data_IF_141306096256
#
_entry.id   IF_141306096256
#
_cell.length_a   1.000
_cell.length_b   1.000
_cell.length_c   1.000
_cell.angle_alpha   90.00
_cell.angle_beta   90.00
_cell.angle_gamma   90.00
#
_symmetry.space_group_name_H-M   'P 1'
#
loop_
_entity.id
_entity.type
_entity.pdbx_description
1 polymer ?
#
# COMPACT_ATOMS: atom_id res chain seq x y z
N UNK A 1 34.00 -3.54 -16.01
CA UNK A 1 32.60 -3.48 -15.00
C UNK A 1 31.87 -4.10 -14.08
N UNK A 2 31.95 -4.45 -13.08
CA UNK A 2 31.27 -5.06 -12.16
C UNK A 2 29.43 -4.81 -12.04
N UNK A 3 28.49 -5.20 -12.57
CA UNK A 3 27.50 -5.42 -13.08
C UNK A 3 27.11 -6.08 -11.18
N UNK A 4 26.33 -4.72 -11.02
CA UNK A 4 25.62 -5.04 -9.96
C UNK A 4 24.46 -5.77 -9.29
N UNK A 5 24.74 -7.40 -9.28
CA UNK A 5 23.29 -7.61 -8.76
C UNK A 5 22.84 -6.63 -8.14
N UNK A 6 21.20 -6.29 -8.77
CA UNK A 6 20.60 -5.70 -8.19
C UNK A 6 19.54 -6.62 -7.17
N UNK A 7 19.79 -6.74 -6.00
CA UNK A 7 18.83 -6.94 -5.26
C UNK A 7 17.11 -6.78 -5.14
N UNK A 8 16.46 -7.46 -5.48
CA UNK A 8 15.19 -7.15 -5.56
C UNK A 8 14.80 -6.81 -4.10
N UNK A 9 13.95 -5.69 -4.02
CA UNK A 9 13.80 -5.13 -2.77
C UNK A 9 12.92 -6.17 -2.41
N UNK A 10 13.06 -5.76 -0.41
CA UNK A 10 11.79 -6.82 0.61
C UNK A 10 11.06 -5.28 0.47
N UNK A 11 9.82 -5.70 0.03
CA UNK A 11 8.65 -4.48 0.08
C UNK A 11 7.83 -5.43 0.54
N UNK A 12 7.03 -4.26 2.01
CA UNK A 12 6.19 -4.51 2.98
C UNK A 12 4.87 -3.73 2.37
N UNK A 13 4.07 -4.17 1.96
CA UNK A 13 2.95 -3.30 2.16
C UNK A 13 1.71 -3.76 3.61
N UNK A 14 1.44 -2.27 4.16
CA UNK A 14 0.70 -2.40 5.70
C UNK A 14 -0.40 -1.92 5.46
N UNK A 15 -1.47 -2.03 5.74
CA UNK A 15 -3.12 -1.11 5.83
C UNK A 15 -3.08 -0.82 7.05
N UNK A 16 -3.84 0.51 7.36
CA UNK A 16 -4.03 1.17 7.93
C UNK A 16 -5.49 0.40 9.13
N UNK A 17 -5.59 0.77 10.39
CA UNK A 17 -6.68 0.19 11.13
C UNK A 17 -7.73 1.83 10.41
N UNK A 18 -9.01 1.50 9.94
CA UNK A 18 -10.27 2.09 9.22
C UNK A 18 -11.18 2.83 10.86
N UNK A 19 -11.20 2.20 11.58
CA UNK A 19 -12.18 2.47 12.83
C UNK A 19 -11.51 1.52 13.85
N UNK A 20 -12.84 1.18 14.59
CA UNK A 20 -12.57 0.22 16.32
C UNK A 20 -12.62 -0.87 15.44
N UNK A 21 -13.51 -1.59 14.83
CA UNK A 21 -13.51 -3.20 14.27
C UNK A 21 -12.42 -3.12 12.97
N UNK A 22 -12.15 -4.63 13.01
CA UNK A 22 -11.87 -4.81 11.48
C UNK A 22 -12.81 -4.28 10.65
N UNK A 23 -12.16 -4.27 9.02
CA UNK A 23 -12.65 -3.90 8.19
C UNK A 23 -13.55 -5.46 7.76
N UNK A 24 -14.89 -5.51 7.46
CA UNK A 24 -15.75 -6.66 6.63
C UNK A 24 -15.56 -6.53 4.89
N UNK A 25 -14.43 -5.70 4.49
CA UNK A 25 -14.06 -5.50 3.04
C UNK A 25 -13.16 -5.47 2.60
N UNK A 26 -12.42 -6.31 1.73
CA UNK A 26 -11.00 -6.88 1.47
C UNK A 26 -10.35 -5.83 1.02
N UNK A 27 -8.74 -5.27 1.33
CA UNK A 27 -7.84 -4.17 1.01
C UNK A 27 -7.54 -4.03 -0.61
N UNK A 28 -8.37 -4.03 -1.36
CA UNK A 28 -8.45 -4.13 -2.79
C UNK A 28 -7.82 -3.46 -3.33
N UNK A 29 -7.07 -2.31 -2.94
CA UNK A 29 -5.94 -1.64 -3.38
C UNK A 29 -4.95 -2.10 -3.28
N UNK A 30 -4.47 -2.31 -1.87
CA UNK A 30 -3.64 -3.23 -1.39
C UNK A 30 -2.83 -4.06 -2.30
N UNK A 31 -3.95 -5.32 -2.57
CA UNK A 31 -3.92 -6.68 -3.27
C UNK A 31 -3.53 -6.34 -4.68
N UNK A 32 -4.13 -4.81 -5.30
CA UNK A 32 -4.10 -4.62 -6.77
C UNK A 32 -2.71 -4.30 -6.69
N UNK A 33 -1.99 -3.27 -6.19
CA UNK A 33 -0.78 -2.65 -5.67
C UNK A 33 -0.15 -4.02 -5.96
N UNK A 34 0.28 -4.85 -4.75
CA UNK A 34 1.03 -5.89 -4.73
C UNK A 34 0.96 -7.13 -6.10
N UNK A 35 -0.41 -6.90 -6.44
CA UNK A 35 -0.37 -8.33 -7.59
C UNK A 35 0.38 -7.42 -8.63
N UNK A 36 0.62 -6.80 -8.95
CA UNK A 36 1.02 -5.91 -10.06
C UNK A 36 2.65 -5.59 -9.41
N UNK A 37 3.02 -5.47 -8.60
CA UNK A 37 4.26 -5.60 -8.28
C UNK A 37 5.06 -6.82 -8.35
N UNK A 38 4.10 -7.85 -8.27
CA UNK A 38 4.38 -9.34 -8.32
C UNK A 38 4.69 -9.79 -9.85
N UNK A 39 4.14 -9.39 -10.17
CA UNK A 39 3.60 -9.80 -11.97
C UNK A 39 4.95 -8.63 -12.53
N UNK A 40 5.35 -7.53 -12.20
CA UNK A 40 6.53 -6.90 -12.54
C UNK A 40 7.69 -7.65 -12.04
N UNK A 41 7.98 -9.07 -11.14
CA UNK A 41 9.17 -9.31 -10.84
C UNK A 41 9.41 -8.89 -9.34
N UNK A 42 9.03 -8.11 -8.77
CA UNK A 42 9.18 -7.67 -7.28
C UNK A 42 8.61 -8.86 -6.02
N UNK A 43 9.08 -9.94 -6.20
CA UNK A 43 8.49 -11.27 -5.55
C UNK A 43 8.43 -11.21 -4.56
N UNK A 44 9.61 -10.16 -4.00
CA UNK A 44 9.80 -9.99 -2.34
C UNK A 44 8.67 -9.30 -2.14
N UNK A 45 7.79 -8.98 -2.20
CA UNK A 45 6.52 -8.59 -1.79
C UNK A 45 5.62 -9.07 -1.15
N UNK A 46 5.36 -8.61 0.35
CA UNK A 46 4.88 -9.26 1.51
C UNK A 46 3.55 -8.16 1.99
N UNK A 47 2.46 -8.68 2.35
CA UNK A 47 1.15 -7.91 2.80
C UNK A 47 1.57 -8.20 4.53
N UNK A 48 1.03 -6.70 5.10
CA UNK A 48 1.16 -7.34 6.42
C UNK A 48 -0.48 -6.39 6.93
N UNK A 49 -1.95 -7.34 6.71
CA UNK A 49 -2.76 -6.49 7.30
C UNK A 49 -3.25 -6.16 8.59
N UNK A 50 -2.79 -5.08 8.75
CA UNK A 50 -3.31 -4.51 10.43
C UNK A 50 -4.39 -4.18 10.55
N UNK A 51 -5.18 -3.48 9.54
CA UNK A 51 -6.67 -3.41 9.98
C UNK A 51 -7.39 -4.76 10.36
N UNK A 52 -6.93 -5.79 9.43
CA UNK A 52 -7.43 -7.46 9.92
C UNK A 52 -7.41 -7.93 11.10
N UNK A 53 -5.87 -7.74 11.85
CA UNK A 53 -5.30 -8.62 13.01
C UNK A 53 -5.19 -7.93 13.93
N UNK A 54 -5.28 -6.04 13.60
CA UNK A 54 -5.76 -5.65 14.74
C UNK A 54 -4.08 -5.93 16.02
N UNK A 55 -2.93 -5.76 15.30
CA UNK A 55 -1.62 -6.24 16.24
C UNK A 55 -1.40 -4.88 17.44
N UNK A 56 -0.89 -4.99 18.18
CA UNK A 56 -0.31 -3.61 19.20
C UNK A 56 0.59 -2.73 18.59
N UNK A 57 0.65 -2.04 18.58
CA UNK A 57 1.53 -0.70 18.03
C UNK A 57 3.25 -1.25 18.39
N UNK A 58 3.55 -1.42 19.31
CA UNK A 58 4.36 -2.34 19.56
C UNK A 58 4.87 -3.91 18.83
N UNK A 59 4.13 -4.45 18.42
CA UNK A 59 3.74 -6.11 17.78
C UNK A 59 4.15 -5.21 16.69
N UNK A 60 3.39 -4.64 15.84
CA UNK A 60 3.97 -3.74 14.41
C UNK A 60 5.24 -3.33 14.31
N UNK A 61 5.71 -2.39 14.76
CA UNK A 61 7.05 -2.46 15.29
C UNK A 61 8.18 -3.40 15.14
N UNK A 62 7.88 -4.47 16.38
CA UNK A 62 8.67 -4.87 16.17
C UNK A 62 8.67 -6.26 14.86
N UNK A 63 7.91 -6.63 14.54
CA UNK A 63 7.74 -7.14 13.09
C UNK A 63 8.49 -6.52 12.03
N UNK A 64 7.73 -5.17 12.06
CA UNK A 64 8.48 -4.33 10.49
C UNK A 64 10.55 -4.39 10.65
N UNK A 65 10.54 -4.28 12.34
CA UNK A 65 12.01 -4.76 12.77
C UNK A 65 12.42 -5.65 12.47
N UNK A 66 12.19 -6.81 12.43
CA UNK A 66 12.17 -8.29 12.51
C UNK A 66 12.88 -8.68 10.58
N UNK A 67 11.32 -7.88 10.03
CA UNK A 67 11.33 -8.02 8.44
C UNK A 67 12.33 -7.09 7.90
N UNK A 68 12.65 -6.46 8.29
CA UNK A 68 13.57 -5.04 7.48
C UNK A 68 13.11 -5.03 6.33
N UNK A 69 12.35 -4.27 5.65
CA UNK A 69 12.09 -3.76 4.63
C UNK A 69 13.06 -2.42 4.01
N UNK A 70 13.08 -2.81 2.87
CA UNK A 70 13.93 -1.96 1.52
C UNK A 70 12.90 -0.74 1.71
N UNK A 71 11.20 -0.71 1.21
CA UNK A 71 10.48 -0.20 0.91
C UNK A 71 9.29 -0.01 1.93
N UNK A 72 8.77 0.05 2.45
CA UNK A 72 7.53 0.14 3.53
C UNK A 72 6.27 0.88 2.58
N UNK A 73 5.24 -0.08 2.16
CA UNK A 73 4.46 0.52 1.60
C UNK A 73 2.92 1.23 2.78
N UNK A 74 2.34 2.37 3.26
CA UNK A 74 1.23 2.54 3.85
C UNK A 74 -0.25 2.91 3.10
N UNK A 75 -0.90 1.67 3.07
CA UNK A 75 -2.76 1.97 2.71
C UNK A 75 -3.30 2.93 3.66
N UNK A 76 -3.64 4.36 3.47
CA UNK A 76 -4.18 5.50 4.11
C UNK A 76 -5.56 5.17 3.26
N UNK A 77 -6.32 4.82 3.62
CA UNK A 77 -7.69 5.12 2.78
C UNK A 77 -8.59 6.01 3.33
N UNK A 78 -8.68 6.29 4.53
CA UNK A 78 -9.50 7.44 5.09
C UNK A 78 -8.62 8.63 5.71
N UNK A 79 -9.29 9.66 5.49
CA UNK A 79 -8.93 10.92 6.96
C UNK A 79 -8.21 10.55 8.29
N UNK A 80 -9.02 9.79 8.81
CA UNK A 80 -8.71 9.31 10.15
C UNK A 80 -7.53 8.14 10.37
N UNK A 81 -6.62 7.87 9.28
CA UNK A 81 -5.62 7.24 9.60
C UNK A 81 -4.40 8.14 9.45
N UNK A 82 -4.64 9.63 9.42
CA UNK A 82 -3.67 10.17 9.79
C UNK A 82 -2.37 9.82 10.81
N UNK A 83 -3.31 9.82 12.00
CA UNK A 83 -2.49 9.83 13.44
C UNK A 83 -1.68 8.48 13.54
N UNK A 84 -2.32 7.72 12.92
CA UNK A 84 -1.63 6.24 12.58
C UNK A 84 -0.76 6.34 11.69
N UNK A 85 -0.85 6.02 10.44
CA UNK A 85 0.29 6.77 9.43
C UNK A 85 1.52 7.85 10.20
N UNK A 86 1.16 8.50 11.08
CA UNK A 86 2.29 9.77 11.32
C UNK A 86 2.90 9.10 12.44
N UNK A 87 2.43 8.55 13.79
CA UNK A 87 2.87 7.38 14.71
C UNK A 87 3.84 6.80 14.22
N UNK A 88 3.12 5.19 13.46
CA UNK A 88 3.77 4.73 12.05
C UNK A 88 5.06 4.81 11.58
N UNK A 89 4.90 6.41 10.58
CA UNK A 89 6.23 6.91 9.92
C UNK A 89 7.53 7.26 10.81
N UNK A 90 6.90 7.88 11.86
CA UNK A 90 8.40 8.39 12.83
C UNK A 90 8.95 7.20 13.54
N UNK A 91 8.49 6.00 13.92
CA UNK A 91 8.69 4.63 14.83
C UNK A 91 9.50 4.26 13.72
N UNK A 92 8.69 3.87 13.03
CA UNK A 92 9.84 3.18 11.57
C UNK A 92 10.78 3.88 11.50
N UNK A 93 11.11 5.19 11.07
CA UNK A 93 12.15 6.14 10.88
C UNK A 93 13.12 5.98 11.90
N UNK A 94 13.25 6.05 13.10
CA UNK A 94 13.39 6.22 14.59
C UNK A 94 14.25 4.21 14.10
N UNK A 95 13.80 3.26 14.11
CA UNK A 95 14.08 1.85 13.83
C UNK A 95 14.96 1.48 12.83
N UNK A 96 14.38 2.25 11.48
CA UNK A 96 14.77 1.66 10.08
C UNK A 96 15.01 2.43 9.44
N UNK A 97 16.20 3.55 9.67
CA UNK A 97 16.61 4.89 9.08
C UNK A 97 16.63 4.78 7.53
N UNK A 98 16.90 3.40 7.16
CA UNK A 98 17.13 3.29 5.39
C UNK A 98 15.40 3.16 4.71
N UNK A 99 14.57 2.32 5.24
CA UNK A 99 13.89 2.09 4.75
C UNK A 99 12.89 2.99 4.33
N UNK A 100 12.55 3.22 3.00
CA UNK A 100 11.72 4.09 2.52
C UNK A 100 10.43 3.79 2.65
N UNK A 101 9.78 5.17 3.16
CA UNK A 101 8.26 5.02 3.45
C UNK A 101 7.08 5.38 2.48
N UNK A 102 5.98 4.96 1.69
CA UNK A 102 5.90 5.59 0.46
C UNK A 102 4.29 4.88 0.96
N UNK A 103 3.84 6.17 0.83
CA UNK A 103 2.05 6.10 0.93
C UNK A 103 1.35 6.13 0.20
N UNK A 104 -0.15 5.19 0.08
CA UNK A 104 -0.68 5.29 -0.29
C UNK A 104 -2.37 5.69 -0.54
N UNK A 105 -3.50 5.37 -0.89
CA UNK A 105 -4.79 5.57 -0.75
C UNK A 105 -5.18 7.21 -0.77
N UNK A 106 -6.44 7.30 0.01
CA UNK A 106 -6.74 8.68 -0.33
C UNK A 106 -6.46 10.10 0.54
N UNK A 107 -5.84 8.93 1.87
CA UNK A 107 -5.09 10.07 2.62
C UNK A 107 -3.71 10.81 1.97
N UNK A 108 -3.41 10.08 0.43
CA UNK A 108 -2.54 10.65 -0.03
C UNK A 108 -2.85 12.51 -0.63
N UNK A 109 -4.54 12.61 -0.70
CA UNK A 109 -4.69 13.94 -1.06
C UNK A 109 -4.55 15.17 -0.59
N UNK A 110 -4.06 14.77 0.86
CA UNK A 110 -3.59 15.84 1.29
C UNK A 110 -1.79 15.95 1.73
N UNK A 111 -1.33 15.46 0.50
CA UNK A 111 0.10 15.18 0.42
C UNK A 111 1.14 16.37 0.78
N UNK A 112 1.24 17.47 0.64
CA UNK A 112 1.40 18.40 1.46
C UNK A 112 2.10 18.61 2.91
N UNK A 113 0.71 18.63 3.24
CA UNK A 113 0.99 18.21 4.70
C UNK A 113 1.32 17.11 5.59
N UNK A 114 1.13 15.82 4.72
CA UNK A 114 1.68 14.71 5.00
C UNK A 114 3.25 14.30 5.16
N UNK A 115 3.91 14.97 4.21
CA UNK A 115 4.89 15.06 3.90
C UNK A 115 5.76 16.43 4.62
N UNK A 116 5.20 16.99 5.07
CA UNK A 116 5.96 17.63 6.23
C UNK A 116 5.92 17.66 7.32
N UNK A 117 4.57 17.26 7.43
CA UNK A 117 4.39 16.59 9.37
C UNK A 117 4.65 14.87 9.79
N UNK A 118 4.77 14.37 8.56
CA UNK A 118 5.47 12.99 9.04
C UNK A 118 6.97 12.53 8.58
N UNK A 119 6.96 11.13 8.88
CA UNK A 119 8.24 10.71 7.73
C UNK A 119 8.31 9.25 6.99
N UNK A 120 7.16 10.45 6.14
CA UNK A 120 6.64 9.59 4.65
C UNK A 120 7.53 10.16 3.43
N UNK A 121 8.09 9.29 2.97
CA UNK A 121 9.43 10.42 2.05
C UNK A 121 8.60 10.36 0.48
N UNK A 122 7.36 9.09 0.24
CA UNK A 122 6.38 10.06 -0.97
C UNK A 122 5.35 9.30 -1.12
N UNK A 123 4.84 9.52 -2.07
CA UNK A 123 3.11 9.55 -1.25
C UNK A 123 2.50 9.57 -3.25
N UNK A 124 1.94 8.07 -3.41
CA UNK A 124 0.70 8.03 -4.59
C UNK A 124 -0.30 9.02 -4.51
N UNK A 125 -0.93 9.38 -5.44
CA UNK A 125 -1.63 9.92 -6.06
C UNK A 125 -2.12 9.18 -6.89
N UNK A 126 -4.02 9.09 -6.90
CA UNK A 126 -4.75 8.20 -7.38
C UNK A 126 -4.25 6.92 -7.58
N UNK A 127 -4.67 6.24 -8.78
CA UNK A 127 -4.37 5.07 -8.82
C UNK A 127 -2.98 4.39 -8.75
N UNK A 128 -3.04 3.19 -7.62
CA UNK A 128 -1.39 2.85 -7.50
C UNK A 128 -0.81 1.66 -8.09
N UNK A 129 -0.92 1.17 -8.96
CA UNK A 129 -1.03 0.06 -9.59
C UNK A 129 0.10 0.09 -10.35
N UNK A 130 0.14 1.05 -11.36
CA UNK A 130 1.30 1.30 -12.05
C UNK A 130 2.64 2.62 -11.40
N UNK A 131 2.10 3.44 -10.57
CA UNK A 131 2.66 4.05 -9.71
C UNK A 131 3.92 3.45 -9.21
N UNK A 132 3.33 2.35 -8.38
CA UNK A 132 4.26 1.14 -7.36
C UNK A 132 4.84 0.82 -8.19
N UNK A 133 4.80 0.45 -9.54
CA UNK A 133 5.75 -0.40 -10.40
C UNK A 133 7.31 0.66 -10.84
N UNK A 134 6.56 1.81 -11.33
CA UNK A 134 7.52 2.73 -11.53
C UNK A 134 7.92 3.09 -10.74
N UNK A 135 7.40 3.84 -9.75
CA UNK A 135 8.49 3.69 -8.39
C UNK A 135 9.66 2.95 -8.21
N UNK A 136 8.66 1.35 -7.94
CA UNK A 136 9.85 0.42 -7.34
C UNK A 136 11.08 0.26 -8.62
N UNK A 137 10.60 0.33 -9.77
CA UNK A 137 11.71 0.48 -10.91
C UNK A 137 12.83 1.84 -10.97
N UNK A 138 12.28 2.93 -10.44
CA UNK A 138 13.53 4.11 -10.23
C UNK A 138 13.64 4.05 -8.94
N UNK A 139 13.20 3.39 -7.71
CA UNK A 139 14.31 3.11 -6.91
C UNK A 139 15.66 2.39 -6.58
N UNK A 140 15.21 1.39 -7.56
CA UNK A 140 17.15 0.58 -7.78
C UNK A 140 17.77 1.45 -8.29
N UNK A 141 17.61 2.52 -9.04
CA UNK A 141 18.48 3.59 -9.62
C UNK A 141 18.72 5.20 -9.96
N UNK A 142 17.97 5.45 -9.12
CA UNK A 142 18.00 6.38 -8.54
C UNK A 142 19.13 6.81 -7.26
N UNK A 143 19.66 7.96 -7.46
CA UNK A 143 20.30 8.33 -6.40
C UNK A 143 20.13 9.42 -5.48
N UNK A 144 19.56 10.55 -6.03
CA UNK A 144 19.01 11.51 -5.48
C UNK A 144 17.34 11.43 -5.59
N UNK A 145 16.76 12.15 -4.76
CA UNK A 145 15.02 12.64 -4.64
C UNK A 145 14.33 13.30 -5.96
N UNK A 146 14.97 14.04 -6.68
CA UNK A 146 14.69 14.29 -7.94
C UNK A 146 14.78 14.03 -8.75
N UNK A 147 15.49 12.14 -9.26
CA UNK A 147 15.45 10.88 -9.91
C UNK A 147 13.87 10.81 -10.16
N UNK A 148 13.25 11.04 -8.85
CA UNK A 148 11.82 10.14 -9.25
C UNK A 148 11.17 11.00 -10.25
N UNK A 149 11.62 12.76 -10.40
CA UNK A 149 10.42 13.09 -11.50
C UNK A 149 9.54 13.01 -12.45
N UNK A 150 10.12 11.98 -13.08
CA UNK A 150 9.73 11.14 -14.29
C UNK A 150 8.62 9.97 -13.90
N UNK A 151 8.74 9.65 -12.62
CA UNK A 151 7.17 8.47 -12.22
C UNK A 151 6.25 9.33 -11.65
N UNK A 152 5.23 9.15 -12.62
CA UNK A 152 3.47 9.52 -12.48
C UNK A 152 3.16 8.94 -11.74
N UNK A 153 2.28 10.04 -10.78
CA UNK A 153 1.68 10.06 -9.79
C UNK A 153 2.08 9.67 -8.44
N UNK A 154 3.25 10.60 -8.29
CA UNK A 154 3.96 10.89 -6.99
C UNK A 154 3.90 11.98 -6.24
N UNK A 155 4.23 12.63 -5.55
CA UNK A 155 3.62 13.85 -4.61
C UNK A 155 5.39 13.64 -3.45
N UNK A 156 6.54 14.08 -3.47
CA UNK A 156 7.54 14.05 -2.40
C UNK A 156 7.92 15.72 -2.31
N UNK A 157 8.85 15.35 -0.97
CA UNK A 157 9.80 16.91 -1.33
C UNK A 157 10.90 16.27 -1.72
N UNK A 158 11.67 17.30 -2.62
CA UNK A 158 12.88 17.74 -2.95
C UNK A 158 14.12 18.01 -2.02
N UNK A 159 15.16 17.89 -2.57
CA UNK A 159 16.28 18.26 -1.51
C UNK A 159 16.37 19.64 -0.75
N UNK A 160 15.43 20.27 -1.22
CA UNK A 160 15.34 21.76 -0.67
C UNK A 160 14.24 21.91 0.15
N UNK A 161 13.16 20.99 -0.22
CA UNK A 161 12.09 20.43 0.80
C UNK A 161 10.45 21.55 0.02
N UNK A 162 11.31 21.35 -1.17
CA UNK A 162 10.05 22.28 -1.93
C UNK A 162 9.02 20.95 -2.40
N UNK A 163 8.09 21.01 -2.09
CA UNK A 163 6.96 20.11 -3.08
C UNK A 163 6.82 19.56 -4.37
N UNK A 164 7.25 18.22 -5.20
CA UNK A 164 6.78 18.17 -6.49
C UNK A 164 5.65 17.35 -6.36
N UNK A 165 4.74 17.37 -7.02
CA UNK A 165 4.29 16.62 -7.63
C UNK A 165 4.13 16.63 -9.05
N UNK A 166 4.27 15.15 -9.56
CA UNK A 166 3.93 14.85 -10.73
C UNK A 166 2.59 14.50 -11.19
N UNK A 167 2.93 14.36 -12.79
CA UNK A 167 1.45 14.17 -13.69
C UNK A 167 0.98 12.73 -13.14
N UNK A 168 -0.24 13.20 -13.59
CA UNK A 168 -1.28 11.77 -12.87
C UNK A 168 -0.48 10.30 -13.99
N UNK A 169 -0.87 9.03 -13.30
CA UNK A 169 -0.46 7.90 -14.38
C UNK A 169 -1.59 7.92 -15.45
N UNK A 170 -1.43 7.24 -16.62
CA UNK A 170 -2.43 7.02 -17.39
C UNK A 170 -3.17 5.65 -16.28
N UNK A 171 -4.63 5.96 -16.73
CA UNK A 171 -5.36 5.07 -15.91
C UNK A 171 -5.67 3.58 -16.38
N UNK A 172 -5.72 2.45 -15.46
CA UNK A 172 -5.45 1.15 -15.71
C UNK A 172 -7.01 0.48 -16.86
N UNK A 173 -6.74 0.01 -17.46
CA UNK A 173 -7.75 -1.02 -18.36
C UNK A 173 -8.91 -1.46 -17.29
N UNK A 174 -10.05 -1.47 -17.79
CA UNK A 174 -11.00 -2.32 -17.36
C UNK A 174 -10.30 -3.98 -16.80
N UNK A 175 -9.86 -4.39 -17.60
CA UNK A 175 -9.54 -5.80 -17.24
C UNK A 175 -8.59 -5.97 -16.41
N UNK A 176 -7.90 -4.99 -16.43
CA UNK A 176 -6.43 -4.89 -14.83
C UNK A 176 -6.98 -4.42 -13.86
N UNK A 177 -8.11 -3.90 -13.57
CA UNK A 177 -8.55 -3.39 -12.07
C UNK A 177 -9.34 -4.87 -11.64
N UNK A 178 -9.87 -5.76 -12.47
CA UNK A 178 -10.11 -6.99 -11.67
C UNK A 178 -9.36 -8.12 -11.52
N UNK A 179 -7.82 -7.87 -11.79
CA UNK A 179 -6.92 -9.02 -11.88
C UNK A 179 -6.11 -8.57 -10.76
N UNK A 180 -6.99 -9.32 -9.67
CA UNK A 180 -6.28 -9.22 -8.73
C UNK A 180 -6.08 -10.73 -7.90
N UNK A 181 -4.68 -10.62 -7.02
CA UNK A 181 -4.25 -12.11 -6.84
C UNK A 181 -5.05 -12.56 -6.05
N UNK A 182 -6.16 -13.08 -5.50
CA UNK A 182 -6.64 -13.22 -4.31
C UNK A 182 -5.77 -14.52 -3.19
N UNK A 183 -4.41 -15.33 -3.84
CA UNK A 183 -3.96 -16.13 -3.14
C UNK A 183 -3.34 -15.36 -1.83
N UNK A 184 -3.01 -14.22 -1.88
CA UNK A 184 -2.35 -13.35 -1.12
C UNK A 184 -3.08 -13.19 0.15
N UNK A 185 -4.45 -13.77 0.42
CA UNK A 185 -5.21 -13.67 1.20
C UNK A 185 -5.50 -14.96 2.03
N UNK A 186 -5.44 -16.07 1.05
CA UNK A 186 -5.60 -17.36 1.06
C UNK A 186 -4.24 -17.69 1.86
N UNK A 187 -3.14 -17.64 1.37
CA UNK A 187 -1.87 -17.70 1.84
C UNK A 187 -1.75 -17.21 3.15
N UNK A 188 -2.02 -16.21 3.47
CA UNK A 188 -2.24 -15.88 4.79
C UNK A 188 -3.63 -16.11 5.59
N UNK A 189 -4.56 -16.85 5.33
CA UNK A 189 -5.40 -17.50 5.76
C UNK A 189 -6.39 -16.86 6.34
N UNK A 190 -6.65 -15.67 5.46
CA UNK A 190 -7.61 -14.34 5.68
C UNK A 190 -8.76 -14.31 4.79
N UNK A 191 -8.72 -14.90 3.87
CA UNK A 191 -9.84 -15.24 3.00
C UNK A 191 -11.37 -15.18 3.66
N UNK A 192 -11.01 -16.10 4.57
CA UNK A 192 -12.41 -16.75 5.01
C UNK A 192 -13.27 -15.65 5.42
N UNK A 193 -12.72 -14.37 6.03
CA UNK A 193 -12.87 -13.49 6.70
C UNK A 193 -13.90 -12.77 5.74
N UNK A 194 -13.30 -12.36 4.59
CA UNK A 194 -14.08 -11.40 3.59
C UNK A 194 -15.14 -12.25 3.07
N UNK A 195 -15.26 -13.20 3.45
CA UNK A 195 -16.23 -14.29 2.58
C UNK A 195 -17.58 -14.50 3.63
N UNK A 196 -18.94 -13.87 2.82
CA UNK A 196 -20.36 -13.77 3.85
C UNK A 196 -20.79 -15.21 3.65
N UNK A 197 -20.89 -15.88 5.10
CA UNK A 197 -21.73 -17.05 5.18
C UNK A 197 -22.83 -17.02 4.64
N UNK A 198 -23.31 -18.07 3.88
CA UNK A 198 -24.70 -18.59 3.03
C UNK A 198 -25.96 -18.23 4.16
N UNK A 199 -25.64 -18.87 5.05
CA UNK A 199 -26.35 -18.79 6.35
C UNK A 199 -26.60 -17.58 7.32
N UNK A 200 -26.42 -16.61 6.90
CA UNK A 200 -25.89 -15.13 7.36
C UNK A 200 -27.91 -14.97 7.24
N UNK A 201 -28.38 -14.83 7.78
CA UNK A 201 -30.44 -14.26 7.41
C UNK A 201 -29.81 -12.50 7.13
N UNK A 202 -28.93 -12.00 7.50
CA UNK A 202 -29.69 -10.52 7.01
C UNK A 202 -28.86 -10.80 5.85
N UNK A 203 -28.84 -11.54 4.59
CA UNK A 203 -28.65 -11.48 2.94
C UNK A 203 -30.34 -11.39 2.39
N UNK A 204 -30.47 -10.49 2.04
CA UNK A 204 -31.90 -9.72 1.54
C UNK A 204 -31.39 -10.51 -0.23
N UNK A 205 -31.79 -11.57 -0.43
CA UNK A 205 -32.08 -12.27 -1.30
C UNK A 205 -32.79 -11.36 -2.59
N UNK A 206 -33.14 -10.73 -2.24
CA UNK A 206 -33.89 -9.92 -3.62
C UNK A 206 -33.10 -9.28 -4.38
N UNK A 207 -31.64 -9.37 -3.90
CA UNK A 207 -30.83 -9.46 -5.58
C UNK A 207 -30.25 -10.23 -6.01
N UNK A 208 -30.47 -11.65 -5.50
CA UNK A 208 -29.70 -12.74 -6.87
C UNK A 208 -28.38 -12.53 -6.26
N UNK A 209 -27.36 -12.32 -5.24
CA UNK A 209 -26.23 -12.32 -5.08
C UNK A 209 -25.84 -13.14 -4.73
N UNK A 210 -24.52 -14.06 -5.49
CA UNK A 210 -24.00 -15.16 -4.85
C UNK A 210 -23.18 -14.68 -3.41
N UNK A 211 -23.69 -14.57 -2.27
CA UNK A 211 -22.72 -14.25 -1.37
C UNK A 211 -21.54 -14.61 -1.24
N UNK A 212 -20.53 -15.51 -1.99
CA UNK A 212 -19.58 -15.74 -2.54
C UNK A 212 -18.84 -14.30 -3.23
N UNK A 213 -19.73 -13.71 -4.29
CA UNK A 213 -19.34 -12.40 -4.83
C UNK A 213 -18.48 -11.40 -3.94
N UNK A 214 -17.36 -11.35 -4.31
CA UNK A 214 -17.10 -10.00 -3.53
C UNK A 214 -17.18 -8.94 -4.14
N UNK A 215 -17.95 -7.90 -4.27
CA UNK A 215 -18.90 -6.27 -5.07
C UNK A 215 -17.70 -5.61 -5.17
N UNK A 216 -17.46 -6.03 -6.06
CA UNK A 216 -15.88 -4.94 -6.34
C UNK A 216 -16.39 -3.74 -7.29
N UNK A 217 -17.05 -2.83 -6.30
CA UNK A 217 -17.67 -1.70 -7.15
C UNK A 217 -16.45 -0.54 -6.99
N UNK A 218 -15.44 -0.92 -8.07
CA UNK A 218 -14.46 0.53 -8.33
C UNK A 218 -15.41 1.59 -9.08
N UNK A 219 -15.83 2.64 -8.61
CA UNK A 219 -16.17 3.55 -9.88
C UNK A 219 -15.32 4.34 -10.53
#
# INVERSE_FOLDING_TARGET
MKTKQHKTPRIIIVTTPLREEPSDFPPIGSLSVITRLKQAGFGDTHFYNIDLLRPTFEETIAYLKKEKPDILGISAVVSTAYAFTKKLSFAVREVLPKTTIFLGGNLGASAEIILKKTSVDYICTGEGEKTAVDFVCRWLTANTKNDFSDVKGLSFLDENGQLIVTPDPEPISKEEVYDIDWSILDDLGQISTYVTRADSTAIDHSFGHDPRRLDTHRK
#
